data_IF_234403370039
#
_entry.id   IF_234403370039
#
_cell.length_a   1.000
_cell.length_b   1.000
_cell.length_c   1.000
_cell.angle_alpha   90.00
_cell.angle_beta   90.00
_cell.angle_gamma   90.00
#
_symmetry.space_group_name_H-M   'P 1'
#
loop_
_entity.id
_entity.type
_entity.pdbx_description
1 polymer ?
#
# COMPACT_ATOMS: atom_id res chain seq x y z
N UNK A 1 25.98 -31.06 -9.11
CA UNK A 1 25.53 -29.60 -9.61
C UNK A 1 24.61 -29.57 -8.05
N UNK A 2 25.01 -28.75 -6.94
CA UNK A 2 24.28 -28.72 -5.89
C UNK A 2 23.23 -27.52 -6.09
N UNK A 3 21.75 -28.05 -6.57
CA UNK A 3 20.74 -27.38 -6.18
C UNK A 3 20.67 -26.19 -5.69
N UNK A 4 20.80 -24.63 -6.18
CA UNK A 4 21.00 -23.79 -5.04
C UNK A 4 19.40 -23.19 -5.04
N UNK A 5 19.15 -23.96 -3.92
CA UNK A 5 17.55 -23.94 -3.55
C UNK A 5 17.38 -22.57 -2.91
N UNK A 6 16.60 -21.47 -3.80
CA UNK A 6 16.35 -19.65 -3.77
C UNK A 6 15.45 -19.84 -2.26
N UNK A 7 16.20 -19.64 -1.14
CA UNK A 7 15.45 -19.22 -0.13
C UNK A 7 15.26 -17.96 0.32
N UNK A 8 13.76 -17.68 -1.03
CA UNK A 8 13.64 -16.40 -0.52
C UNK A 8 13.26 -16.58 1.03
N UNK A 9 13.89 -15.08 1.75
CA UNK A 9 13.67 -15.19 3.34
C UNK A 9 12.29 -15.46 3.39
N UNK A 10 12.22 -16.12 4.49
CA UNK A 10 10.87 -15.98 5.09
C UNK A 10 9.69 -14.99 5.47
N UNK A 11 10.83 -13.74 5.68
CA UNK A 11 9.98 -12.57 5.71
C UNK A 11 9.31 -12.23 4.55
N UNK A 12 9.69 -12.44 3.25
CA UNK A 12 8.63 -12.12 2.14
C UNK A 12 6.92 -12.85 2.19
N UNK A 13 6.97 -13.71 3.05
CA UNK A 13 5.46 -14.59 2.74
C UNK A 13 4.83 -13.87 3.85
N UNK A 14 4.94 -12.99 4.64
CA UNK A 14 4.52 -12.74 6.08
C UNK A 14 3.22 -11.42 6.09
N UNK A 15 2.72 -11.65 4.97
CA UNK A 15 1.56 -10.96 4.14
C UNK A 15 0.10 -11.84 4.51
N UNK A 16 -0.26 -11.76 5.61
CA UNK A 16 -1.61 -12.78 5.41
C UNK A 16 -2.56 -11.83 5.29
N UNK A 17 -2.89 -11.57 3.96
CA UNK A 17 -3.94 -10.37 2.88
C UNK A 17 -5.55 -11.85 3.31
N UNK A 18 -6.08 -10.56 3.63
CA UNK A 18 -7.96 -11.64 4.35
C UNK A 18 -8.10 -11.58 1.95
N UNK A 19 -8.51 -12.49 1.60
CA UNK A 19 -8.36 -13.13 0.39
C UNK A 19 -7.68 -13.08 -0.67
N UNK A 20 -6.37 -13.08 0.06
CA UNK A 20 -5.46 -12.26 -0.73
C UNK A 20 -5.13 -11.08 -1.44
N UNK A 21 -6.13 -10.17 -1.10
CA UNK A 21 -6.45 -8.66 -1.54
C UNK A 21 -6.54 -7.73 -0.99
N UNK A 22 -6.90 -7.95 0.70
CA UNK A 22 -6.93 -7.08 1.39
C UNK A 22 -6.35 -7.29 2.81
N UNK A 23 -6.06 -6.18 3.66
CA UNK A 23 -5.31 -6.05 4.62
C UNK A 23 -6.44 -5.81 5.53
N UNK A 24 -6.46 -6.01 7.17
CA UNK A 24 -7.89 -6.00 7.76
C UNK A 24 -8.02 -3.94 7.73
N UNK A 25 -7.12 -3.09 7.68
CA UNK A 25 -7.33 -1.68 7.67
C UNK A 25 -8.32 -1.42 6.53
N UNK A 26 -8.37 -2.27 5.49
CA UNK A 26 -9.12 -2.04 3.90
C UNK A 26 -10.37 -2.80 4.54
N UNK A 27 -10.43 -3.37 4.79
CA UNK A 27 -11.59 -4.07 4.99
C UNK A 27 -12.84 -2.90 5.96
N UNK A 28 -12.19 -2.52 7.05
CA UNK A 28 -12.92 -1.46 7.86
C UNK A 28 -12.75 -0.64 7.19
N UNK A 29 -12.21 0.04 6.34
CA UNK A 29 -12.65 1.27 5.14
C UNK A 29 -13.57 0.97 4.59
N UNK A 30 -13.77 -0.30 3.52
CA UNK A 30 -14.75 -0.17 2.89
C UNK A 30 -15.95 -0.92 3.71
N UNK A 31 -16.15 -1.46 4.94
CA UNK A 31 -17.45 -1.96 5.94
C UNK A 31 -17.84 -0.09 6.41
N UNK A 32 -17.04 0.50 6.50
CA UNK A 32 -17.23 1.83 7.49
C UNK A 32 -17.79 2.64 6.45
N UNK A 33 -17.25 2.92 4.96
CA UNK A 33 -17.72 3.77 3.76
C UNK A 33 -19.37 3.24 3.31
N UNK A 34 -19.47 2.14 2.95
CA UNK A 34 -20.62 1.12 2.79
C UNK A 34 -21.35 1.58 3.60
N UNK A 35 -21.36 1.39 5.02
CA UNK A 35 -22.67 1.16 5.91
C UNK A 35 -22.87 3.15 5.77
N UNK A 36 -21.63 3.94 5.73
CA UNK A 36 -22.15 5.36 5.68
C UNK A 36 -23.16 5.63 4.54
N UNK A 37 -22.45 5.19 3.58
CA UNK A 37 -23.58 5.19 2.18
C UNK A 37 -24.86 4.52 2.41
N UNK A 38 -24.82 3.42 2.78
CA UNK A 38 -26.74 3.00 2.93
C UNK A 38 -27.48 3.89 4.11
N UNK A 39 -26.67 4.09 5.48
CA UNK A 39 -27.47 5.22 6.26
C UNK A 39 -27.35 6.56 5.93
N UNK A 40 -26.85 6.94 5.17
CA UNK A 40 -26.89 8.14 4.71
C UNK A 40 -27.97 8.54 3.24
N UNK A 41 -27.94 7.56 2.48
CA UNK A 41 -28.81 7.16 1.23
C UNK A 41 -30.17 7.19 1.96
N UNK A 42 -30.55 6.09 3.05
CA UNK A 42 -32.11 5.86 4.02
C UNK A 42 -32.22 7.38 4.73
N UNK A 43 -31.26 8.31 5.13
CA UNK A 43 -31.53 9.58 5.59
C UNK A 43 -31.92 10.34 5.08
N UNK A 44 -31.63 10.59 3.27
CA UNK A 44 -31.73 11.35 2.25
C UNK A 44 -33.52 11.06 1.51
N UNK A 45 -33.65 9.78 1.84
CA UNK A 45 -35.18 8.98 0.72
C UNK A 45 -35.71 9.74 2.08
N UNK A 46 -35.89 9.64 3.58
CA UNK A 46 -36.85 10.20 4.23
C UNK A 46 -37.36 11.45 4.89
N UNK A 47 -35.75 11.84 3.88
CA UNK A 47 -36.05 13.79 4.96
C UNK A 47 -35.79 14.88 3.81
N UNK A 48 -35.94 14.32 2.48
CA UNK A 48 -35.12 15.42 1.49
C UNK A 48 -36.50 15.05 0.16
N UNK A 49 -36.73 15.76 -0.55
CA UNK A 49 -37.57 15.78 -1.67
C UNK A 49 -36.97 16.66 -2.45
N UNK A 50 -37.23 16.30 -4.10
CA UNK A 50 -37.08 16.83 -5.30
C UNK A 50 -35.54 17.28 -5.80
N UNK A 51 -35.09 18.05 -6.13
CA UNK A 51 -33.32 18.30 -6.32
C UNK A 51 -32.68 18.06 -4.93
N UNK A 52 -33.18 18.16 -3.95
CA UNK A 52 -32.10 18.22 -2.42
C UNK A 52 -32.03 16.82 -2.62
N UNK A 53 -33.19 15.72 -2.88
CA UNK A 53 -32.71 14.15 -2.79
C UNK A 53 -31.75 14.16 -3.88
N UNK A 54 -31.63 14.51 -4.63
CA UNK A 54 -31.05 13.91 -5.65
C UNK A 54 -29.24 14.58 -5.22
N UNK A 55 -29.19 15.41 -4.82
CA UNK A 55 -27.73 15.69 -4.84
C UNK A 55 -27.42 15.21 -3.56
N UNK A 56 -28.30 14.69 -2.31
CA UNK A 56 -27.97 14.77 -1.08
C UNK A 56 -27.09 12.93 -1.17
N UNK A 57 -28.32 12.16 -2.49
CA UNK A 57 -27.71 10.94 -2.91
C UNK A 57 -26.58 10.84 -3.39
N UNK A 58 -26.15 11.84 -4.38
CA UNK A 58 -25.03 11.77 -4.64
C UNK A 58 -23.70 12.06 -4.25
N UNK A 59 -23.70 12.82 -2.97
CA UNK A 59 -23.46 12.97 -2.20
C UNK A 59 -22.46 11.99 -1.06
N UNK A 60 -23.61 11.15 -0.89
CA UNK A 60 -23.49 9.49 -0.14
C UNK A 60 -23.05 8.56 -1.03
N UNK A 61 -23.44 8.50 -2.25
CA UNK A 61 -22.92 7.31 -2.94
C UNK A 61 -21.25 7.59 -3.51
N UNK A 62 -21.02 9.18 -3.58
CA UNK A 62 -19.35 9.93 -4.29
C UNK A 62 -18.54 9.39 -2.98
N UNK A 63 -18.61 9.20 -1.69
CA UNK A 63 -18.04 9.06 -0.71
C UNK A 63 -18.01 7.20 -0.48
N UNK A 64 -19.14 6.72 -0.32
CA UNK A 64 -18.97 5.09 -0.60
C UNK A 64 -17.71 4.96 -1.48
N UNK A 65 -18.05 5.84 -2.90
CA UNK A 65 -17.22 5.51 -4.00
C UNK A 65 -15.36 5.50 -4.08
N UNK A 66 -15.28 6.97 -2.67
CA UNK A 66 -14.38 7.11 -2.79
C UNK A 66 -13.34 6.23 -1.60
N UNK A 67 -14.06 5.63 -0.82
CA UNK A 67 -13.80 4.98 0.14
C UNK A 67 -13.61 3.45 -0.28
N UNK A 68 -14.19 2.92 -1.72
CA UNK A 68 -13.59 1.57 -2.82
C UNK A 68 -12.71 1.94 -3.38
N UNK A 69 -12.76 3.85 -4.20
CA UNK A 69 -11.14 3.46 -5.17
C UNK A 69 -10.27 3.05 -4.16
N UNK A 70 -10.17 3.90 -2.69
CA UNK A 70 -8.64 4.18 -2.13
C UNK A 70 -8.50 2.84 -1.60
N UNK A 71 -9.52 1.47 -1.67
CA UNK A 71 -8.76 0.30 -1.16
C UNK A 71 -8.95 -0.83 -2.30
N UNK A 72 -8.97 -0.24 -3.78
CA UNK A 72 -8.35 -0.83 -4.79
C UNK A 72 -7.21 -0.94 -4.89
N UNK A 73 -6.74 -2.15 -5.54
CA UNK A 73 -5.74 -2.85 -6.28
C UNK A 73 -4.68 -1.60 -6.92
N UNK A 74 -2.90 -1.33 -6.55
CA UNK A 74 -2.62 -0.28 -7.21
C UNK A 74 -1.24 -0.60 -7.56
N UNK A 75 -1.38 -0.95 -8.73
CA UNK A 75 0.65 -1.57 -9.28
C UNK A 75 1.54 -2.17 -7.99
N UNK A 76 2.31 -1.49 -8.05
CA UNK A 76 3.08 -2.14 -6.99
C UNK A 76 2.85 -1.78 -5.36
N UNK A 77 1.70 -1.02 -5.31
CA UNK A 77 0.98 -0.98 -3.61
C UNK A 77 -0.12 -1.71 -3.80
N UNK A 78 0.07 -2.55 -2.50
CA UNK A 78 -1.30 -2.84 -1.85
C UNK A 78 -2.47 -2.42 -2.64
N UNK A 79 -2.52 -1.12 -2.40
CA UNK A 79 -4.08 -0.13 -2.78
C UNK A 79 -3.43 1.57 -2.90
N UNK A 80 -4.62 2.04 -3.46
CA UNK A 80 -4.14 3.26 -3.42
C UNK A 80 -4.10 4.42 -1.71
N UNK A 81 -4.55 3.82 -1.19
CA UNK A 81 -4.69 4.59 0.48
C UNK A 81 -3.22 4.22 0.56
N UNK A 82 -2.59 3.14 0.77
CA UNK A 82 -1.28 2.62 0.91
C UNK A 82 -0.06 3.48 0.45
N UNK A 83 -0.36 3.72 -0.87
CA UNK A 83 0.21 5.07 -2.34
C UNK A 83 0.44 6.07 -1.47
N UNK A 84 -0.74 6.57 -1.30
CA UNK A 84 -0.97 7.88 -0.75
C UNK A 84 -0.39 8.32 0.82
N UNK A 85 -0.34 7.33 1.59
CA UNK A 85 0.08 7.51 2.52
C UNK A 85 1.94 7.19 2.74
N UNK A 86 2.42 6.79 2.07
CA UNK A 86 3.91 6.57 1.10
C UNK A 86 4.39 7.78 0.86
N UNK A 87 3.84 8.41 -0.16
CA UNK A 87 3.63 9.07 -0.84
C UNK A 87 3.79 10.71 0.11
N UNK A 88 2.93 10.88 0.92
CA UNK A 88 2.80 11.87 1.89
C UNK A 88 3.67 12.08 3.01
N UNK A 89 4.51 10.50 3.15
CA UNK A 89 5.66 10.25 3.83
C UNK A 89 6.88 11.08 3.38
N UNK A 90 7.12 10.36 2.13
CA UNK A 90 8.31 10.77 1.01
C UNK A 90 7.90 12.62 0.95
N UNK A 91 6.99 13.24 1.19
CA UNK A 91 7.53 14.80 1.21
C UNK A 91 7.52 15.86 2.10
N UNK A 92 6.66 14.89 3.44
CA UNK A 92 7.13 15.05 4.99
C UNK A 92 8.54 14.73 5.57
N UNK A 93 8.77 13.88 5.14
CA UNK A 93 9.95 13.22 5.61
C UNK A 93 11.53 13.80 5.09
N UNK A 94 12.25 14.27 6.11
CA UNK A 94 13.41 14.89 5.15
C UNK A 94 14.43 13.43 5.89
N UNK A 95 14.33 12.56 5.36
CA UNK A 95 15.02 10.86 5.13
C UNK A 95 16.06 10.95 3.98
N UNK A 96 17.79 10.78 4.24
CA UNK A 96 18.34 10.68 2.85
C UNK A 96 18.19 9.52 2.83
N UNK A 97 17.11 8.73 1.48
CA UNK A 97 16.93 7.67 1.07
C UNK A 97 18.37 7.07 0.64
N UNK A 98 19.22 6.24 1.34
CA UNK A 98 20.90 6.28 0.47
C UNK A 98 20.34 4.55 0.01
N UNK A 99 20.50 4.39 -1.45
CA UNK A 99 20.28 3.35 -2.02
C UNK A 99 21.36 2.21 -1.50
N UNK A 100 20.88 1.24 -0.88
CA UNK A 100 21.44 0.62 -0.19
C UNK A 100 22.33 -0.37 -1.31
N UNK A 101 22.00 -0.65 -2.62
CA UNK A 101 22.15 -1.62 -3.64
C UNK A 101 24.00 -0.92 -3.93
N UNK A 102 23.87 0.15 -4.20
CA UNK A 102 25.40 0.87 -4.26
C UNK A 102 26.31 0.54 -3.17
N UNK A 103 26.01 1.04 -2.17
CA UNK A 103 26.71 1.04 -1.11
C UNK A 103 27.52 -0.43 -0.59
N UNK A 104 26.82 -1.41 -0.63
CA UNK A 104 26.60 -3.00 -0.42
C UNK A 104 27.73 -3.33 -1.48
N UNK A 105 27.66 -3.14 -2.78
CA UNK A 105 28.36 -3.66 -3.71
C UNK A 105 30.03 -3.24 -4.00
N UNK A 106 29.74 -1.78 -3.44
CA UNK A 106 31.17 -1.20 -3.68
C UNK A 106 31.76 -2.05 -2.16
N UNK A 107 31.39 -1.75 -0.95
CA UNK A 107 31.87 -2.35 -0.30
C UNK A 107 32.57 -4.17 -0.19
N UNK A 108 31.48 -5.00 -0.65
CA UNK A 108 31.80 -6.13 -1.41
C UNK A 108 32.83 -6.22 -2.38
N UNK A 109 32.98 -5.11 -3.42
CA UNK A 109 34.18 -5.31 -4.34
C UNK A 109 35.26 -5.01 -3.57
N UNK A 110 35.27 -4.19 -3.01
CA UNK A 110 37.09 -3.52 -2.57
C UNK A 110 37.18 -4.47 -0.61
N UNK A 111 36.46 -5.21 -0.65
CA UNK A 111 36.96 -6.73 0.40
C UNK A 111 37.34 -7.82 -0.90
N UNK A 112 36.83 -7.88 -2.00
CA UNK A 112 37.55 -9.14 -2.73
C UNK A 112 38.86 -8.82 -3.67
N UNK A 113 38.97 -7.30 -3.64
CA UNK A 113 40.03 -6.54 -4.04
C UNK A 113 41.32 -6.82 -2.84
N UNK A 114 41.18 -6.81 -1.64
CA UNK A 114 42.05 -6.54 -0.76
C UNK A 114 42.65 -8.29 -0.45
N UNK A 115 41.10 -8.71 -0.65
CA UNK A 115 41.71 -10.56 -0.92
C UNK A 115 42.44 -10.95 -1.61
N UNK A 116 42.30 -10.87 -2.88
CA UNK A 116 43.24 -10.92 -3.98
C UNK A 116 44.55 -10.73 -4.06
N UNK A 117 44.44 -9.54 -3.46
CA UNK A 117 45.84 -8.64 -3.04
C UNK A 117 47.00 -9.55 -2.11
N UNK A 118 46.03 -10.04 -1.11
CA UNK A 118 46.60 -10.86 -0.17
C UNK A 118 47.44 -12.23 -0.48
N UNK A 119 46.46 -13.12 -1.52
CA UNK A 119 46.59 -13.93 -2.03
C UNK A 119 48.20 -14.79 -3.00
N UNK A 120 48.53 -13.34 -3.28
CA UNK A 120 49.42 -12.87 -4.50
C UNK A 120 50.52 -12.56 -3.75
N UNK A 121 50.92 -12.13 -2.35
CA UNK A 121 51.94 -12.19 -1.54
C UNK A 121 52.83 -13.37 -0.87
#
# INVERSE_FOLDING_TARGET
>A
MEERRYIAPSNFKGGRLIFGMYRISDLIVVAAGTLLTIVGCIICFNSLSGVALIVGVIIFVFIGGICWLLTTNYSVYHNIMGFCIEYLDYFVSNKNYVFEGIVNYDEEKDRKNTEEQSEKL
#
